data_IF_635662286487
#
_entry.id   IF_635662286487
#
_cell.length_a   1.000
_cell.length_b   1.000
_cell.length_c   1.000
_cell.angle_alpha   90.00
_cell.angle_beta   90.00
_cell.angle_gamma   90.00
#
_symmetry.space_group_name_H-M   'P 1'
#
loop_
_entity.id
_entity.type
_entity.pdbx_description
1 polymer ?
#
# COMPACT_ATOMS: atom_id res chain seq x y z
N UNK A 1 -3.25 24.40 -30.49
CA UNK A 1 -4.56 24.08 -30.13
C UNK A 1 -4.65 23.58 -28.36
N UNK A 2 -5.32 23.74 -27.15
CA UNK A 2 -5.73 22.76 -26.19
C UNK A 2 -6.45 21.93 -26.54
N UNK A 3 -6.76 20.88 -26.54
CA UNK A 3 -8.01 19.66 -26.70
C UNK A 3 -8.61 20.30 -25.49
N UNK A 4 -9.66 20.38 -26.01
CA UNK A 4 -10.86 20.59 -25.01
C UNK A 4 -11.38 19.02 -24.51
N UNK A 5 -11.27 18.72 -23.26
CA UNK A 5 -11.53 17.20 -22.77
C UNK A 5 -13.30 17.58 -22.77
N UNK A 6 -14.11 16.74 -23.28
CA UNK A 6 -15.45 17.20 -22.96
C UNK A 6 -16.17 16.00 -22.27
N UNK A 7 -15.28 14.66 -22.52
CA UNK A 7 -16.20 14.03 -21.77
C UNK A 7 -14.78 13.23 -21.25
N UNK A 8 -15.16 13.01 -19.52
CA UNK A 8 -14.43 12.12 -18.84
C UNK A 8 -13.96 10.87 -18.83
N UNK A 9 -14.35 10.02 -20.18
CA UNK A 9 -13.96 9.03 -20.79
C UNK A 9 -12.91 8.73 -21.74
N UNK A 10 -12.60 10.14 -21.95
CA UNK A 10 -11.68 10.56 -23.16
C UNK A 10 -10.45 10.83 -22.35
N UNK A 11 -10.19 10.71 -21.12
CA UNK A 11 -9.40 11.23 -19.80
C UNK A 11 -8.18 9.76 -20.36
N UNK A 12 -7.05 9.97 -20.65
CA UNK A 12 -6.20 8.63 -20.41
C UNK A 12 -5.53 8.76 -18.90
N UNK A 13 -6.40 8.05 -17.99
CA UNK A 13 -6.09 7.68 -16.80
C UNK A 13 -4.31 6.94 -16.29
N UNK A 14 -4.33 6.17 -17.12
CA UNK A 14 -3.63 5.20 -17.03
C UNK A 14 -1.98 5.89 -17.03
N UNK A 15 -1.96 6.69 -18.74
CA UNK A 15 -1.04 7.79 -18.65
C UNK A 15 -0.81 8.43 -17.47
N UNK A 16 -1.60 8.95 -17.46
CA UNK A 16 -1.62 10.10 -15.83
C UNK A 16 -0.65 9.16 -14.73
N UNK A 17 -1.50 7.95 -14.43
CA UNK A 17 -0.52 6.81 -13.63
C UNK A 17 0.60 6.90 -13.84
N UNK A 18 0.80 6.34 -15.34
CA UNK A 18 2.59 6.02 -15.15
C UNK A 18 3.25 7.36 -15.50
N UNK A 19 2.67 8.56 -15.59
CA UNK A 19 3.47 10.02 -15.10
C UNK A 19 4.05 10.17 -14.01
N UNK A 20 2.81 9.91 -13.18
CA UNK A 20 3.09 10.35 -12.10
C UNK A 20 3.93 8.98 -11.11
N UNK A 21 4.19 8.06 -11.50
CA UNK A 21 5.31 7.29 -11.17
C UNK A 21 6.44 7.20 -11.68
N UNK A 22 6.98 8.01 -13.02
CA UNK A 22 8.01 8.30 -13.61
C UNK A 22 8.63 9.59 -12.82
N UNK A 23 7.76 10.04 -12.77
CA UNK A 23 7.84 11.16 -11.35
C UNK A 23 9.11 10.81 -10.47
N UNK A 24 8.95 9.83 -9.89
CA UNK A 24 9.64 8.83 -8.88
C UNK A 24 10.81 7.85 -9.18
N UNK A 25 11.22 7.51 -10.34
CA UNK A 25 12.10 6.28 -11.03
C UNK A 25 13.61 6.37 -10.13
N UNK A 26 13.31 7.23 -8.78
CA UNK A 26 14.56 6.98 -8.21
C UNK A 26 14.12 6.11 -7.00
N UNK A 27 14.53 4.86 -6.94
CA UNK A 27 14.90 3.57 -6.26
C UNK A 27 13.45 3.13 -5.57
N UNK A 28 12.88 1.83 -6.43
CA UNK A 28 12.63 1.08 -5.82
C UNK A 28 12.93 0.83 -4.68
N UNK A 29 11.96 0.67 -3.67
CA UNK A 29 12.28 0.34 -2.11
C UNK A 29 12.45 -1.00 -2.01
N UNK A 30 13.75 -1.47 -1.49
CA UNK A 30 14.89 -2.59 -1.14
C UNK A 30 13.80 -3.30 -0.43
N UNK A 31 13.12 -4.31 -0.76
CA UNK A 31 11.95 -4.93 0.35
C UNK A 31 13.05 -5.75 1.34
N UNK A 32 14.32 -6.58 0.67
CA UNK A 32 15.07 -7.45 1.57
C UNK A 32 15.83 -7.18 2.76
N UNK A 33 16.22 -5.72 2.24
CA UNK A 33 16.50 -4.83 2.82
C UNK A 33 15.52 -4.16 4.23
N UNK A 34 14.28 -3.85 3.61
CA UNK A 34 13.55 -3.29 4.78
C UNK A 34 12.69 -4.57 5.76
N UNK A 35 13.03 -5.76 5.24
CA UNK A 35 12.29 -7.35 5.56
C UNK A 35 12.59 -7.22 7.27
N UNK A 36 14.14 -7.07 7.59
CA UNK A 36 14.22 -7.73 9.10
C UNK A 36 13.62 -6.85 10.21
N UNK A 37 13.46 -5.72 9.37
CA UNK A 37 12.58 -4.55 10.41
C UNK A 37 11.41 -4.55 10.39
N UNK A 38 10.55 -4.85 9.17
CA UNK A 38 9.20 -4.68 8.77
C UNK A 38 8.47 -4.72 10.20
N UNK A 39 8.61 -6.03 10.29
CA UNK A 39 7.43 -6.38 12.04
C UNK A 39 8.36 -5.64 13.36
N UNK A 40 9.26 -5.45 13.21
CA UNK A 40 9.40 -4.40 14.35
C UNK A 40 9.17 -3.01 14.75
N UNK A 41 8.55 -2.75 13.32
CA UNK A 41 8.03 -1.66 12.93
C UNK A 41 6.62 -1.28 12.70
N UNK A 42 5.97 -2.97 13.04
CA UNK A 42 5.02 -2.84 13.05
C UNK A 42 4.01 -2.30 13.69
N UNK A 43 2.96 -1.30 13.00
CA UNK A 43 2.20 -0.05 13.15
C UNK A 43 1.56 -0.58 14.11
N UNK A 44 1.36 0.73 15.08
CA UNK A 44 0.23 1.01 16.52
C UNK A 44 -1.17 1.20 15.39
N UNK A 45 -1.55 0.46 14.72
CA UNK A 45 -2.88 1.65 13.74
C UNK A 45 -3.69 0.10 13.73
N UNK A 46 -4.85 0.49 13.13
CA UNK A 46 -6.42 -0.71 13.28
C UNK A 46 -6.39 -0.71 11.61
N UNK A 47 -5.25 -0.79 11.12
CA UNK A 47 -5.83 -1.68 9.77
C UNK A 47 -6.13 -2.25 9.21
N UNK A 48 -5.44 -3.60 9.98
CA UNK A 48 -5.53 -4.94 9.44
C UNK A 48 -7.17 -5.47 9.93
N UNK A 49 -7.72 -4.63 11.39
CA UNK A 49 -8.79 -5.10 11.83
C UNK A 49 -9.60 -4.66 10.70
N UNK A 50 -9.71 -3.03 10.40
CA UNK A 50 -10.83 -2.32 9.82
C UNK A 50 -10.55 -3.50 7.75
N UNK A 51 -9.47 -3.55 7.30
CA UNK A 51 -9.45 -4.15 6.20
C UNK A 51 -10.80 -5.97 6.44
N UNK A 52 -9.85 -6.56 7.11
CA UNK A 52 -10.49 -7.49 7.38
C UNK A 52 -11.88 -7.48 7.95
N UNK A 53 -12.44 -6.82 8.50
CA UNK A 53 -14.39 -6.57 8.34
C UNK A 53 -14.46 -6.10 7.31
N UNK A 54 -13.61 -5.59 6.23
CA UNK A 54 -14.32 -5.45 4.89
C UNK A 54 -13.98 -7.16 4.22
N UNK A 55 -13.64 -7.88 4.35
CA UNK A 55 -13.12 -8.76 3.16
C UNK A 55 -14.41 -10.00 3.47
N UNK A 56 -14.99 -10.37 2.27
CA UNK A 56 -16.04 -11.78 2.05
C UNK A 56 -15.16 -12.60 2.28
N UNK A 57 -15.25 -13.53 2.82
CA UNK A 57 -14.67 -14.69 2.66
C UNK A 57 -15.47 -15.74 3.36
N UNK A 58 -15.06 -16.94 2.89
CA UNK A 58 -15.88 -18.50 3.23
C UNK A 58 -14.97 -19.61 3.26
N UNK A 59 -15.16 -19.96 4.51
CA UNK A 59 -14.11 -21.33 4.84
C UNK A 59 -13.40 -22.47 3.40
N UNK A 60 -14.63 -22.70 2.37
CA UNK A 60 -14.26 -22.67 1.27
C UNK A 60 -13.35 -22.48 0.20
N UNK A 61 -13.38 -20.42 0.42
CA UNK A 61 -12.31 -19.97 -0.85
C UNK A 61 -10.94 -20.28 -0.67
N UNK A 62 -10.24 -20.21 -2.19
CA UNK A 62 -9.04 -20.09 -2.41
C UNK A 62 -8.68 -18.33 -2.33
N UNK A 63 -7.25 -18.10 -1.63
CA UNK A 63 -7.33 -16.62 -1.73
C UNK A 63 -5.48 -16.45 -2.55
N UNK A 64 -6.08 -15.51 -3.19
CA UNK A 64 -4.31 -14.98 -3.91
C UNK A 64 -4.08 -13.87 -2.57
N UNK A 65 -3.07 -13.72 -2.34
CA UNK A 65 -2.42 -12.21 -1.49
C UNK A 65 -1.49 -11.80 -2.42
N UNK A 66 -1.71 -10.66 -2.95
CA UNK A 66 -0.94 -10.07 -4.25
C UNK A 66 -0.13 -8.99 -3.45
N UNK A 67 1.53 -9.23 -2.86
CA UNK A 67 2.18 -8.44 -2.26
C UNK A 67 2.13 -8.64 -0.94
N UNK A 68 2.10 -10.12 -0.31
CA UNK A 68 1.75 -10.73 0.70
C UNK A 68 2.58 -10.72 1.66
N UNK A 69 4.21 -9.49 1.74
CA UNK A 69 5.29 -9.30 2.74
C UNK A 69 5.10 -10.66 3.67
N UNK A 70 5.79 -10.30 4.67
CA UNK A 70 6.14 -11.36 5.26
C UNK A 70 4.87 -12.19 6.29
N UNK A 71 3.34 -12.00 5.64
CA UNK A 71 2.20 -12.55 6.18
C UNK A 71 1.79 -11.62 7.02
N UNK A 72 1.62 -10.71 7.29
CA UNK A 72 0.99 -10.15 8.71
C UNK A 72 -0.62 -10.12 8.05
N UNK A 73 -1.64 -10.06 6.98
CA UNK A 73 -2.17 -10.06 6.23
C UNK A 73 -2.59 -11.65 6.32
N UNK A 74 -1.62 -12.50 5.69
CA UNK A 74 -1.94 -13.88 4.92
C UNK A 74 -2.17 -14.94 5.95
N UNK A 75 -1.63 -14.66 6.97
CA UNK A 75 -1.88 -15.68 8.28
C UNK A 75 -2.71 -16.06 8.79
N UNK A 76 -3.82 -14.85 9.33
CA UNK A 76 -4.64 -14.51 10.07
C UNK A 76 -5.81 -15.16 8.69
N UNK A 77 -5.90 -14.66 7.44
CA UNK A 77 -6.95 -15.34 6.56
C UNK A 77 -6.68 -16.18 6.46
N UNK A 78 -5.21 -16.62 6.13
CA UNK A 78 -5.38 -18.61 6.23
C UNK A 78 -5.92 -19.55 7.02
N UNK A 79 -6.11 -18.88 7.81
CA UNK A 79 -7.30 -19.48 9.40
C UNK A 79 -8.76 -19.27 9.14
N UNK A 80 -9.14 -18.99 8.00
CA UNK A 80 -10.76 -18.45 7.49
C UNK A 80 -11.01 -19.02 6.24
N UNK A 81 -10.27 -19.20 5.65
CA UNK A 81 -10.20 -19.93 4.23
C UNK A 81 -9.27 -21.36 3.95
N UNK A 82 -10.23 -21.75 2.70
CA UNK A 82 -9.49 -23.41 2.59
C UNK A 82 -7.77 -23.25 1.66
N UNK A 83 -7.50 -22.39 1.16
CA UNK A 83 -5.98 -22.09 0.94
C UNK A 83 -6.05 -20.62 0.55
N UNK A 84 -4.86 -20.04 0.92
CA UNK A 84 -3.78 -18.89 0.50
C UNK A 84 -2.99 -18.95 -0.27
N UNK A 85 -2.41 -18.25 -1.12
CA UNK A 85 -1.10 -18.31 -2.36
C UNK A 85 -0.79 -16.72 -1.94
N UNK A 86 0.21 -16.69 -1.49
CA UNK A 86 1.04 -15.24 -1.06
C UNK A 86 2.12 -15.09 -2.20
N UNK A 87 1.66 -13.91 -3.12
CA UNK A 87 2.56 -13.39 -4.31
C UNK A 87 3.61 -12.23 -3.64
N UNK A 88 4.96 -12.35 -3.43
CA UNK A 88 6.06 -11.24 -3.54
C UNK A 88 7.20 -11.28 -3.91
N UNK A 89 7.77 -10.21 -4.31
CA UNK A 89 8.69 -10.09 -5.49
C UNK A 89 10.30 -10.03 -4.35
N UNK A 90 9.96 -10.10 -2.80
CA UNK A 90 11.36 -10.18 -1.77
C UNK A 90 11.43 -11.61 -1.46
N UNK A 91 12.52 -12.06 -1.91
CA UNK A 91 12.80 -13.39 -0.98
C UNK A 91 12.39 -13.48 0.42
N UNK A 92 13.49 -12.28 1.28
CA UNK A 92 13.40 -12.40 2.92
C UNK A 92 11.93 -12.54 3.19
N UNK A 93 11.06 -11.84 2.37
CA UNK A 93 9.39 -11.34 3.22
C UNK A 93 8.85 -12.90 2.94
N UNK A 94 9.12 -13.57 1.80
CA UNK A 94 8.43 -14.66 1.36
C UNK A 94 9.19 -15.73 2.93
N UNK A 95 10.90 -16.05 3.18
CA UNK A 95 10.74 -16.55 3.98
C UNK A 95 10.10 -16.80 5.64
N UNK A 96 10.73 -15.06 5.95
CA UNK A 96 9.35 -14.47 7.18
C UNK A 96 8.13 -15.39 7.33
N UNK A 97 7.53 -14.90 6.05
CA UNK A 97 6.22 -15.71 6.18
C UNK A 97 5.95 -16.90 6.17
N UNK A 98 7.22 -17.99 5.74
CA UNK A 98 7.27 -19.03 5.40
C UNK A 98 7.82 -19.77 6.68
N UNK A 99 8.36 -19.08 7.46
CA UNK A 99 9.07 -19.01 9.23
C UNK A 99 7.75 -18.79 10.02
N UNK A 100 7.33 -18.19 9.83
CA UNK A 100 5.74 -17.55 10.76
C UNK A 100 4.33 -18.52 10.72
N UNK A 101 4.71 -19.05 9.76
CA UNK A 101 3.87 -20.12 9.00
C UNK A 101 3.91 -21.35 10.06
N UNK A 102 4.89 -21.69 10.18
CA UNK A 102 5.35 -22.93 10.64
C UNK A 102 5.11 -22.67 12.06
N UNK A 103 5.63 -21.53 12.23
CA UNK A 103 5.33 -21.07 13.93
C UNK A 103 3.99 -21.14 14.51
N UNK A 104 3.11 -21.14 13.53
CA UNK A 104 1.63 -20.54 14.29
C UNK A 104 1.30 -22.05 13.73
N UNK A 105 1.69 -22.97 13.13
CA UNK A 105 0.75 -24.27 12.45
C UNK A 105 -0.03 -23.76 11.40
N UNK A 106 0.47 -22.97 10.56
CA UNK A 106 -0.24 -23.02 9.63
C UNK A 106 0.16 -23.84 8.43
N UNK A 107 -0.71 -24.34 7.66
CA UNK A 107 -0.06 -25.46 6.80
C UNK A 107 -0.82 -25.32 5.66
N UNK A 108 -1.94 -24.52 5.19
CA UNK A 108 -2.68 -23.75 4.27
C UNK A 108 -2.03 -22.86 2.95
N UNK A 109 -0.78 -22.49 3.32
CA UNK A 109 0.08 -21.12 2.76
C UNK A 109 0.95 -21.95 1.83
N UNK A 110 0.78 -21.11 0.33
CA UNK A 110 1.81 -21.60 -0.50
C UNK A 110 2.35 -20.07 -0.69
N UNK A 111 3.46 -20.11 -1.04
CA UNK A 111 4.29 -18.51 -1.95
C UNK A 111 4.83 -19.10 -3.25
N UNK A 112 4.83 -17.69 -3.55
CA UNK A 112 5.42 -17.91 -5.04
C UNK A 112 6.00 -16.65 -5.15
N UNK A 113 7.52 -16.48 -5.65
CA UNK A 113 8.66 -15.36 -5.69
C UNK A 113 8.05 -14.10 -6.76
N UNK A 114 7.74 -13.44 -7.30
CA UNK A 114 7.29 -12.96 -8.51
C UNK A 114 7.10 -11.59 -8.09
N UNK A 115 7.83 -11.08 -9.10
CA UNK A 115 7.47 -9.42 -8.88
C UNK A 115 5.36 -9.24 -9.50
N UNK A 116 4.50 -8.62 -9.30
CA UNK A 116 3.39 -8.07 -9.75
C UNK A 116 3.02 -7.73 -11.07
N UNK A 117 4.14 -6.84 -11.71
CA UNK A 117 3.93 -6.89 -12.71
C UNK A 117 4.12 -7.95 -13.85
N UNK A 118 4.54 -9.53 -13.05
CA UNK A 118 4.89 -10.26 -13.91
C UNK A 118 4.17 -11.21 -13.95
N UNK A 119 3.03 -10.95 -13.30
CA UNK A 119 2.19 -12.39 -12.97
C UNK A 119 1.29 -12.53 -14.44
N UNK A 120 1.14 -14.09 -14.38
CA UNK A 120 0.02 -14.15 -15.50
C UNK A 120 -1.09 -15.14 -15.27
N UNK A 121 -2.02 -14.68 -16.04
CA UNK A 121 -3.67 -15.84 -15.51
C UNK A 121 -2.83 -17.20 -16.03
N UNK A 122 -2.03 -17.82 -16.68
CA UNK A 122 -1.16 -19.13 -17.09
C UNK A 122 -0.86 -19.85 -16.02
N UNK A 123 0.13 -18.62 -15.17
CA UNK A 123 0.96 -19.36 -14.19
C UNK A 123 0.27 -19.52 -12.77
N UNK A 124 -0.68 -18.86 -12.36
CA UNK A 124 -1.48 -18.42 -11.27
C UNK A 124 -2.99 -19.48 -11.30
N UNK A 125 -3.55 -19.28 -12.45
CA UNK A 125 -4.98 -20.12 -12.40
C UNK A 125 -5.61 -18.93 -11.43
N UNK A 126 -6.91 -19.46 -11.23
CA UNK A 126 -8.39 -19.33 -10.72
C UNK A 126 -8.43 -18.94 -9.17
N UNK A 127 -8.41 -18.05 -8.34
CA UNK A 127 -8.69 -18.06 -6.91
C UNK A 127 -10.07 -17.47 -6.62
N UNK A 128 -10.62 -17.75 -5.67
CA UNK A 128 -12.44 -17.02 -5.56
C UNK A 128 -12.30 -16.05 -5.17
N UNK A 129 -10.99 -15.17 -4.54
CA UNK A 129 -10.47 -14.05 -4.05
C UNK A 129 -9.47 -13.78 -4.23
N UNK A 130 -9.11 -12.00 -5.01
CA UNK A 130 -7.55 -11.74 -4.84
C UNK A 130 -7.80 -10.76 -4.10
N UNK A 131 -7.07 -10.44 -2.70
CA UNK A 131 -6.52 -9.43 -2.21
C UNK A 131 -5.05 -8.70 -2.70
N UNK A 132 -4.96 -7.26 -3.35
CA UNK A 132 -4.25 -6.67 -3.07
C UNK A 132 -4.17 -5.72 -2.38
N UNK A 133 -3.00 -5.48 -0.98
CA UNK A 133 -3.32 -4.99 0.35
C UNK A 133 -2.05 -3.67 0.08
N UNK A 134 -2.46 -2.57 -0.25
CA UNK A 134 -1.52 -1.58 -0.61
C UNK A 134 0.19 -1.96 -1.04
N UNK A 135 -0.40 -2.53 -2.45
CA UNK A 135 0.65 -3.44 -3.27
C UNK A 135 1.05 -2.71 -4.57
N UNK A 136 -0.73 -1.61 -4.94
CA UNK A 136 -0.71 -1.54 -6.36
C UNK A 136 0.24 -0.20 -6.62
N UNK A 137 -0.15 0.24 -5.36
CA UNK A 137 0.80 1.62 -5.56
C UNK A 137 2.35 2.51 -6.25
N UNK A 138 2.36 1.49 -6.80
CA UNK A 138 4.11 1.14 -7.58
C UNK A 138 4.21 0.61 -8.52
N UNK A 139 2.92 -0.33 -9.01
CA UNK A 139 2.63 -0.62 -10.54
C UNK A 139 2.55 -0.05 -11.81
N UNK A 140 3.71 0.27 -12.66
CA UNK A 140 3.63 1.01 -14.05
C UNK A 140 2.70 0.14 -15.05
N UNK A 141 2.73 -1.08 -15.29
CA UNK A 141 1.91 -1.43 -16.15
C UNK A 141 0.29 -2.00 -15.45
N UNK A 142 -0.20 -0.96 -14.82
CA UNK A 142 -1.52 -1.08 -13.72
C UNK A 142 -2.53 -1.84 -14.36
N UNK A 143 -2.73 -1.56 -15.57
CA UNK A 143 -4.36 -1.65 -16.25
C UNK A 143 -4.44 -3.63 -16.70
N UNK A 144 -2.69 -3.62 -17.31
CA UNK A 144 -2.58 -5.09 -17.78
C UNK A 144 -2.41 -5.81 -16.27
N UNK A 145 -1.67 -5.21 -15.25
CA UNK A 145 -2.09 -6.09 -13.66
C UNK A 145 -3.56 -6.17 -13.75
N UNK A 146 -4.35 -5.09 -14.08
CA UNK A 146 -5.74 -5.21 -13.09
C UNK A 146 -6.36 -6.09 -13.70
N UNK A 147 -6.39 -6.13 -15.50
CA UNK A 147 -7.17 -7.58 -16.40
C UNK A 147 -6.32 -8.46 -15.58
N UNK A 148 -5.12 -8.44 -15.68
CA UNK A 148 -4.63 -10.11 -14.77
C UNK A 148 -5.76 -10.43 -13.27
N UNK A 149 -5.60 -9.69 -12.75
CA UNK A 149 -6.22 -9.92 -11.57
C UNK A 149 -7.71 -10.00 -11.45
N UNK A 150 -8.34 -9.58 -12.56
CA UNK A 150 -9.85 -9.69 -12.90
C UNK A 150 -10.07 -10.93 -13.06
N UNK A 151 -9.23 -11.47 -14.36
CA UNK A 151 -9.26 -12.65 -14.65
C UNK A 151 -8.94 -13.76 -13.91
N UNK A 152 -7.85 -13.72 -13.09
CA UNK A 152 -8.17 -14.60 -12.00
C UNK A 152 -9.05 -15.02 -10.83
N UNK A 153 -9.61 -13.89 -10.65
CA UNK A 153 -11.15 -13.54 -9.43
C UNK A 153 -12.35 -14.41 -9.74
N UNK A 154 -12.63 -15.07 -9.47
CA UNK A 154 -14.05 -16.04 -9.41
C UNK A 154 -14.81 -15.10 -8.97
N UNK A 155 -15.19 -14.65 -7.19
CA UNK A 155 -15.68 -14.16 -7.01
C UNK A 155 -15.36 -12.50 -6.50
N UNK A 156 -14.65 -12.11 -5.83
CA UNK A 156 -14.22 -11.02 -5.32
C UNK A 156 -12.86 -10.70 -5.72
N UNK A 157 -12.40 -9.12 -5.97
CA UNK A 157 -11.17 -8.61 -6.09
C UNK A 157 -11.00 -7.29 -4.68
N UNK A 158 -9.92 -7.64 -3.56
CA UNK A 158 -9.87 -6.33 -2.74
C UNK A 158 -8.58 -6.05 -2.73
N UNK A 159 -9.24 -4.40 -3.24
CA UNK A 159 -7.67 -3.86 -3.92
C UNK A 159 -7.62 -2.43 -2.64
N UNK A 160 -6.99 -2.26 -1.56
CA UNK A 160 -6.52 -1.38 -0.93
C UNK A 160 -5.48 0.16 -1.30
N UNK A 161 -5.62 0.89 -1.42
CA UNK A 161 -4.27 2.46 -1.76
C UNK A 161 -3.84 3.18 -0.66
N UNK A 162 -3.71 3.44 -0.72
CA UNK A 162 -2.79 4.81 0.15
C UNK A 162 -3.74 5.93 -0.12
N UNK A 163 -3.97 6.80 0.52
CA UNK A 163 -5.06 7.90 0.79
C UNK A 163 -3.90 8.99 0.56
N UNK A 164 -4.63 10.38 -0.15
CA UNK A 164 -3.55 11.56 -0.21
C UNK A 164 -3.47 12.41 1.90
N UNK A 165 -4.25 11.82 2.47
CA UNK A 165 -3.90 11.70 3.93
C UNK A 165 -2.37 11.30 4.40
N UNK A 166 -1.94 10.02 4.17
CA UNK A 166 -1.02 9.25 4.11
C UNK A 166 0.68 10.10 4.12
N UNK A 167 0.23 10.87 3.45
CA UNK A 167 1.56 11.98 2.88
C UNK A 167 1.02 13.22 3.31
N UNK A 168 0.15 13.73 4.28
CA UNK A 168 -0.04 15.12 4.67
C UNK A 168 0.60 15.74 5.14
N UNK A 169 1.85 14.89 6.35
CA UNK A 169 3.03 15.89 6.99
C UNK A 169 3.85 16.33 6.14
N UNK A 170 4.32 15.23 5.02
CA UNK A 170 5.30 15.76 4.21
C UNK A 170 4.28 16.54 3.07
N UNK A 171 3.88 16.60 2.71
CA UNK A 171 2.76 17.57 1.83
C UNK A 171 3.47 19.28 2.69
N UNK A 172 3.44 19.18 4.18
CA UNK A 172 2.73 20.83 4.52
C UNK A 172 4.25 20.89 5.03
N UNK A 173 4.77 19.72 4.82
CA UNK A 173 6.17 20.67 5.09
C UNK A 173 6.37 21.05 3.55
N UNK A 174 6.44 20.53 2.54
CA UNK A 174 7.02 20.70 1.45
C UNK A 174 6.09 22.52 0.93
N UNK A 175 5.06 22.71 1.32
CA UNK A 175 4.62 23.63 1.40
C UNK A 175 4.94 24.62 2.46
N UNK A 176 5.61 24.41 3.35
CA UNK A 176 6.16 25.34 4.44
C UNK A 176 7.65 25.87 3.94
N UNK A 177 8.55 25.04 3.01
CA UNK A 177 9.88 25.36 2.77
C UNK A 177 9.53 25.99 0.74
N UNK A 178 8.32 25.99 0.45
CA UNK A 178 7.83 26.78 -0.82
C UNK A 178 8.47 25.23 -1.80
N UNK A 179 8.44 24.04 -1.58
CA UNK A 179 8.88 23.07 -2.36
C UNK A 179 7.82 22.33 -2.90
N UNK A 180 7.56 21.75 -4.90
CA UNK A 180 6.47 21.57 -5.18
C UNK A 180 6.87 19.90 -4.72
N UNK A 181 4.95 19.47 -4.26
CA UNK A 181 5.23 18.31 -3.79
C UNK A 181 4.55 17.54 -4.93
N UNK A 182 5.37 16.16 -5.33
CA UNK A 182 4.94 15.14 -6.06
C UNK A 182 3.95 14.27 -5.56
N UNK A 183 2.92 14.71 -6.40
CA UNK A 183 1.63 13.20 -5.60
C UNK A 183 1.92 12.11 -6.14
N UNK A 184 1.73 11.09 -5.09
CA UNK A 184 1.10 9.70 -5.85
C UNK A 184 0.35 9.25 -6.72
N UNK A 185 -0.09 8.47 -7.37
CA UNK A 185 -1.37 8.30 -8.37
C UNK A 185 -2.41 7.95 -6.82
N UNK A 186 -3.37 8.17 -6.43
CA UNK A 186 -4.26 7.44 -5.51
C UNK A 186 -5.81 6.82 -5.84
N UNK A 187 -6.19 6.47 -5.47
CA UNK A 187 -7.41 5.53 -5.66
C UNK A 187 -8.21 6.22 -6.68
N UNK A 188 -8.50 7.50 -6.76
CA UNK A 188 -9.27 8.25 -8.08
C UNK A 188 -8.76 8.19 -9.39
N UNK A 189 -7.64 7.54 -9.19
CA UNK A 189 -6.76 7.18 -10.80
C UNK A 189 -7.32 5.67 -11.27
N UNK A 190 -6.99 4.84 -9.95
CA UNK A 190 -7.20 3.72 -10.12
C UNK A 190 -8.71 3.27 -10.46
N UNK A 191 -9.65 4.26 -9.62
CA UNK A 191 -11.21 4.13 -9.72
C UNK A 191 -11.67 4.03 -11.48
N UNK A 192 -10.84 5.28 -12.10
CA UNK A 192 -11.57 5.47 -13.13
C UNK A 192 -10.67 4.77 -14.31
N UNK A 193 -9.41 4.39 -14.07
CA UNK A 193 -9.07 2.98 -15.01
C UNK A 193 -9.99 2.01 -14.48
N UNK A 194 -10.71 1.39 -13.82
CA UNK A 194 -11.13 0.49 -13.43
C UNK A 194 -12.49 0.62 -14.23
N UNK A 195 -13.08 2.03 -13.95
CA UNK A 195 -14.22 2.33 -14.94
C UNK A 195 -14.09 2.02 -16.14
N UNK A 196 -13.06 2.72 -16.79
CA UNK A 196 -13.24 2.37 -18.10
C UNK A 196 -12.90 1.52 -18.58
N UNK A 197 -12.10 0.42 -18.23
CA UNK A 197 -12.15 -0.69 -18.29
C UNK A 197 -13.91 -1.72 -18.22
N UNK A 198 -14.91 -1.20 -17.90
CA UNK A 198 -15.83 -1.50 -17.48
C UNK A 198 -16.44 -2.02 -16.03
N UNK A 199 -15.08 -2.15 -15.33
CA UNK A 199 -15.40 -2.16 -13.81
C UNK A 199 -15.85 -1.79 -13.37
N UNK A 200 -16.88 -1.71 -12.73
CA UNK A 200 -17.82 -0.91 -11.83
C UNK A 200 -17.38 -1.11 -10.27
N UNK A 201 -16.64 -0.88 -9.68
CA UNK A 201 -15.85 -1.20 -8.21
C UNK A 201 -16.95 -0.03 -7.35
N UNK A 202 -17.12 -0.89 -5.91
CA UNK A 202 -17.53 -0.07 -4.93
C UNK A 202 -16.17 0.24 -4.09
N UNK A 203 -16.32 1.66 -3.84
CA UNK A 203 -15.19 2.21 -3.37
C UNK A 203 -15.36 2.10 -1.17
N UNK A 204 -14.55 2.14 -0.55
CA UNK A 204 -14.92 2.65 0.72
C UNK A 204 -13.58 3.03 1.07
N UNK A 205 -13.59 4.12 2.27
CA UNK A 205 -12.36 5.02 2.67
C UNK A 205 -12.35 4.18 4.28
N UNK A 206 -11.29 3.65 4.57
CA UNK A 206 -11.34 2.96 5.65
C UNK A 206 -10.27 4.26 6.41
N UNK A 207 -10.86 4.86 7.71
CA UNK A 207 -10.84 5.92 8.07
C UNK A 207 -9.62 5.21 9.57
N UNK A 208 -8.33 5.14 9.12
CA UNK A 208 -7.38 4.47 9.75
C UNK A 208 -6.66 5.02 10.72
N UNK A 209 -6.85 4.63 12.24
CA UNK A 209 -6.11 5.97 13.62
C UNK A 209 -4.55 5.03 13.38
N UNK A 210 -3.71 5.78 13.43
CA UNK A 210 -2.56 5.58 13.49
C UNK A 210 -1.44 6.62 14.71
N UNK A 211 -0.69 6.12 15.33
CA UNK A 211 0.28 6.79 15.64
C UNK A 211 1.54 6.38 15.43
N UNK A 212 2.31 7.56 15.31
CA UNK A 212 3.70 7.54 15.35
C UNK A 212 4.31 7.98 16.52
N UNK A 213 5.55 7.32 17.08
CA UNK A 213 5.84 7.69 17.72
C UNK A 213 7.36 7.53 17.52
N UNK A 214 8.29 8.38 18.37
CA UNK A 214 9.89 8.66 17.55
C UNK A 214 10.75 8.91 18.97
N UNK A 215 11.76 8.45 18.90
CA UNK A 215 12.76 8.24 20.41
C UNK A 215 13.16 9.82 20.43
N UNK A 216 13.28 9.89 18.64
CA UNK A 216 14.14 11.71 18.51
C UNK A 216 13.63 12.25 17.32
N UNK A 217 14.27 13.88 17.26
CA UNK A 217 13.45 14.54 16.03
C UNK A 217 14.24 13.86 14.91
N UNK A 218 15.85 13.23 15.21
CA UNK A 218 16.63 12.27 14.18
C UNK A 218 15.98 11.33 13.52
N UNK A 219 15.19 10.36 14.50
CA UNK A 219 14.51 9.19 13.96
C UNK A 219 13.42 9.42 13.23
N UNK A 220 12.47 10.90 13.79
CA UNK A 220 11.96 11.27 12.65
C UNK A 220 12.30 11.43 11.29
N UNK A 221 12.88 12.28 11.46
CA UNK A 221 13.85 12.82 9.61
C UNK A 221 13.85 11.51 9.36
N UNK A 222 14.69 10.76 9.64
CA UNK A 222 14.70 9.29 9.26
C UNK A 222 13.70 8.48 8.73
N UNK A 223 12.74 8.20 9.33
CA UNK A 223 11.92 7.26 9.29
C UNK A 223 10.20 7.86 8.70
N UNK A 224 10.61 9.10 8.63
CA UNK A 224 9.44 9.95 8.08
C UNK A 224 9.63 10.05 6.45
N UNK A 225 8.79 10.14 5.40
CA UNK A 225 8.47 10.06 4.22
C UNK A 225 9.44 11.56 3.59
N UNK A 226 10.03 12.51 4.46
CA UNK A 226 10.64 13.25 3.97
C UNK A 226 11.72 13.52 3.05
N UNK A 227 11.99 12.32 2.28
CA UNK A 227 13.19 12.43 1.01
C UNK A 227 14.09 12.79 1.36
N UNK A 228 14.82 12.88 2.34
CA UNK A 228 16.47 13.25 3.04
C UNK A 228 17.42 13.49 2.11
N UNK A 229 17.18 12.42 0.84
CA UNK A 229 18.39 12.14 -0.11
C UNK A 229 18.13 13.38 -0.72
N UNK A 230 16.65 14.16 -1.45
CA UNK A 230 16.92 15.30 -1.38
C UNK A 230 16.73 16.62 -1.20
N UNK A 231 16.83 16.62 -0.13
CA UNK A 231 16.90 17.85 1.01
C UNK A 231 18.29 18.36 1.30
N UNK A 232 18.59 19.52 1.15
CA UNK A 232 19.90 20.28 1.17
C UNK A 232 20.31 20.55 2.31
N UNK A 233 21.35 21.20 3.07
CA UNK A 233 21.63 21.03 4.54
C UNK A 233 20.24 22.23 5.44
N UNK A 234 20.38 23.24 4.40
CA UNK A 234 18.84 24.49 5.07
C UNK A 234 17.99 23.66 4.99
N UNK A 235 17.20 22.85 3.99
CA UNK A 235 15.89 22.34 4.01
C UNK A 235 16.11 21.57 5.03
N UNK A 236 16.92 19.98 5.57
CA UNK A 236 17.19 19.84 6.63
C UNK A 236 17.01 20.27 8.09
N UNK A 237 17.92 21.39 7.97
CA UNK A 237 17.64 22.43 9.03
C UNK A 237 15.91 22.60 9.47
N UNK A 238 15.26 22.84 8.26
CA UNK A 238 14.15 23.61 8.35
C UNK A 238 13.00 22.46 8.36
N UNK A 239 13.46 21.24 8.35
CA UNK A 239 12.51 19.65 8.56
C UNK A 239 12.72 19.88 9.79
N UNK A 240 13.64 19.63 10.57
CA UNK A 240 14.37 19.57 12.21
C UNK A 240 13.50 20.58 13.01
N UNK A 241 13.78 22.13 12.56
CA UNK A 241 12.50 23.60 13.50
C UNK A 241 11.02 22.51 13.04
N UNK A 242 10.90 22.01 11.95
CA UNK A 242 9.14 21.80 11.89
C UNK A 242 8.76 20.78 12.37
N UNK A 243 9.62 19.82 12.22
CA UNK A 243 9.64 18.73 13.19
C UNK A 243 8.85 18.82 15.05
N UNK A 244 9.95 19.59 15.61
CA UNK A 244 10.19 20.32 16.60
C UNK A 244 8.79 20.93 17.16
N UNK A 245 8.14 21.32 16.02
CA UNK A 245 6.97 22.34 16.32
C UNK A 245 5.84 21.61 16.76
N UNK A 246 5.79 20.47 15.52
CA UNK A 246 4.77 19.46 15.25
C UNK A 246 4.73 18.04 16.25
N UNK A 247 5.79 18.02 16.65
CA UNK A 247 5.87 16.87 17.61
C UNK A 247 5.68 16.99 18.55
N UNK A 248 4.60 16.30 19.54
CA UNK A 248 4.87 16.67 21.46
C UNK A 248 5.55 15.94 21.75
N UNK A 249 5.77 16.40 22.40
CA UNK A 249 7.08 15.46 23.92
C UNK A 249 5.66 14.69 24.94
N UNK A 250 6.17 13.01 24.49
CA UNK A 250 5.55 12.24 25.24
C UNK A 250 5.39 12.36 26.82
N UNK A 251 4.78 11.59 27.96
CA UNK A 251 5.27 11.53 29.18
C UNK A 251 6.38 10.85 29.71
N UNK A 252 7.12 9.86 28.07
CA UNK A 252 8.34 9.65 28.55
C UNK A 252 9.30 10.41 28.16
N UNK A 253 9.96 11.43 28.83
CA UNK A 253 10.93 12.94 28.33
C UNK A 253 11.78 12.41 27.32
N UNK A 254 11.87 11.74 26.55
CA UNK A 254 13.17 11.45 25.08
C UNK A 254 12.41 10.81 23.87
N UNK A 255 10.78 10.88 24.55
CA UNK A 255 9.83 10.09 23.12
C UNK A 255 9.14 11.69 22.88
N UNK A 256 9.12 11.49 21.21
CA UNK A 256 8.04 12.65 20.94
C UNK A 256 6.90 11.65 20.04
N UNK A 257 5.82 12.57 20.53
CA UNK A 257 4.24 11.57 19.99
C UNK A 257 4.20 12.46 18.40
N UNK A 258 3.73 11.98 17.44
CA UNK A 258 2.96 12.97 16.61
C UNK A 258 1.29 12.69 16.63
N UNK A 259 0.56 13.70 17.00
CA UNK A 259 -0.78 13.93 17.10
C UNK A 259 -1.49 12.50 16.21
N UNK A 260 -2.86 12.14 16.22
CA UNK A 260 -3.36 11.35 15.71
C UNK A 260 -3.43 11.41 14.68
N UNK A 261 -2.88 10.79 13.59
CA UNK A 261 -3.15 10.74 12.29
C UNK A 261 -4.05 9.69 11.77
N UNK A 262 -4.93 10.54 10.83
CA UNK A 262 -6.28 10.20 10.39
C UNK A 262 -5.66 9.69 8.79
N UNK A 263 -5.28 8.01 8.71
CA UNK A 263 -4.25 8.08 7.71
C UNK A 263 -5.78 7.03 6.95
N UNK A 264 -5.80 7.10 5.61
CA UNK A 264 -6.76 6.91 4.26
C UNK A 264 -6.49 5.54 3.83
N UNK A 265 -7.04 4.14 4.17
CA UNK A 265 -7.50 3.12 2.79
C UNK A 265 -8.69 3.56 2.17
N UNK A 266 -8.26 2.44 1.24
CA UNK A 266 -9.18 2.22 0.55
C UNK A 266 -9.33 0.93 -0.48
N UNK A 267 -10.77 0.27 -0.10
CA UNK A 267 -11.29 -0.58 -0.20
C UNK A 267 -11.66 -1.13 -1.26
N UNK A 268 -11.33 -1.31 -2.40
CA UNK A 268 -12.45 -2.08 -3.36
C UNK A 268 -12.54 -3.22 -3.04
N UNK A 269 -13.93 -3.01 -3.50
CA UNK A 269 -14.66 -4.83 -3.30
C UNK A 269 -15.43 -5.08 -4.44
N UNK A 270 -16.32 -6.30 -4.98
CA UNK A 270 -17.07 -6.70 -5.24
C UNK A 270 -16.55 -7.10 -6.90
N UNK A 271 -16.76 -7.93 -7.82
CA UNK A 271 -17.17 -8.05 -8.79
C UNK A 271 -18.40 -8.60 -9.25
N UNK A 272 -19.20 -8.14 -10.09
CA UNK A 272 -19.91 -8.02 -10.60
C UNK A 272 -20.60 -9.21 -11.46
N UNK A 273 -21.13 -9.82 -10.77
CA UNK A 273 -21.71 -11.08 -11.43
C UNK A 273 -21.59 -11.11 -12.30
#
# INVERSE_FOLDING_TARGET
MKQTITDPNEVNWVQFWQKALEQKKDKNKDWDKAAPNFHKKAKKDDYHDLLFSKLILNENDSLLDLGCGEGSITLPIAKQVRKVTGVDSSTKMLELLNQRAQEQNIENVDTILKSLEDITYEEIGDYDVVLASRSLNGIIPIKETLKTINKIANKYVFITLFGPENWKIEKEFNEYIKKESKQFPGYNYLFNILYNMGIYANIERLAIKAYREYDSIEEAMDNGKFRLDLLNNDEKTQLRKYLNEILKKTQKPENYTMKKIKLTGFXFGGKSX
#
